data_IF_224242591299
#
_entry.id   IF_224242591299
#
_cell.length_a   1.000
_cell.length_b   1.000
_cell.length_c   1.000
_cell.angle_alpha   90.00
_cell.angle_beta   90.00
_cell.angle_gamma   90.00
#
_symmetry.space_group_name_H-M   'P 1'
#
loop_
_entity.id
_entity.type
_entity.pdbx_description
1 polymer ?
#
# COMPACT_ATOMS: atom_id res chain seq x y z
N UNK A 1 15.45 -30.80 -2.67
CA UNK A 1 15.31 -30.78 -4.32
C UNK A 1 13.86 -29.58 -4.12
N UNK A 2 14.47 -28.27 -5.20
CA UNK A 2 13.50 -27.10 -4.92
C UNK A 2 12.23 -27.75 -5.89
N UNK A 3 10.82 -27.53 -5.39
CA UNK A 3 9.78 -28.16 -5.94
C UNK A 3 9.23 -26.52 -7.25
N UNK A 4 9.82 -25.46 -7.55
CA UNK A 4 9.48 -24.37 -7.93
C UNK A 4 10.99 -23.65 -8.59
N UNK A 5 10.66 -22.52 -9.44
CA UNK A 5 12.12 -21.76 -9.76
C UNK A 5 11.13 -20.50 -9.27
N UNK A 6 11.37 -19.58 -8.46
CA UNK A 6 11.42 -18.66 -7.87
C UNK A 6 11.36 -17.27 -9.26
N UNK A 7 10.70 -16.20 -8.98
CA UNK A 7 11.24 -14.80 -9.23
C UNK A 7 12.30 -14.32 -9.10
N UNK A 8 13.81 -13.59 -9.89
CA UNK A 8 14.86 -13.79 -9.34
C UNK A 8 15.50 -15.07 -9.19
N UNK A 9 15.35 -16.20 -9.47
CA UNK A 9 16.06 -17.33 -9.04
C UNK A 9 16.71 -17.48 -10.28
N UNK A 10 18.13 -18.56 -10.37
CA UNK A 10 18.42 -19.26 -11.60
C UNK A 10 18.42 -20.77 -11.38
N UNK A 11 18.24 -21.13 -12.27
CA UNK A 11 18.11 -22.82 -12.44
C UNK A 11 19.35 -23.37 -11.70
N UNK A 12 19.28 -24.19 -10.95
CA UNK A 12 20.92 -24.56 -10.59
C UNK A 12 20.86 -25.63 -9.83
N UNK A 13 19.75 -25.55 -9.40
CA UNK A 13 18.94 -27.77 -8.98
C UNK A 13 18.06 -27.72 -9.91
N UNK A 14 17.60 -29.37 -10.33
CA UNK A 14 16.41 -29.53 -10.85
C UNK A 14 15.41 -29.16 -10.15
N UNK A 15 14.15 -28.71 -10.81
CA UNK A 15 12.71 -28.57 -9.90
C UNK A 15 12.21 -29.64 -10.49
N UNK A 16 11.57 -30.62 -9.39
CA UNK A 16 11.04 -31.44 -9.47
C UNK A 16 9.66 -31.28 -9.26
N UNK A 17 8.47 -32.31 -10.19
CA UNK A 17 7.25 -32.08 -9.78
C UNK A 17 6.69 -33.68 -8.56
N UNK A 18 5.84 -32.65 -8.30
CA UNK A 18 5.40 -33.53 -6.81
C UNK A 18 5.16 -35.53 -6.63
N UNK A 19 5.13 -35.76 -7.85
CA UNK A 19 5.41 -37.35 -7.75
C UNK A 19 6.80 -38.14 -8.00
N UNK A 20 7.32 -36.66 -8.67
CA UNK A 20 9.18 -36.93 -8.89
C UNK A 20 9.55 -37.78 -10.16
N UNK A 21 8.47 -37.78 -10.74
CA UNK A 21 8.79 -38.31 -12.42
C UNK A 21 8.98 -37.29 -13.49
N UNK A 22 8.82 -36.05 -13.18
CA UNK A 22 9.37 -35.17 -14.13
C UNK A 22 9.96 -34.35 -13.38
N UNK A 23 11.02 -33.23 -13.69
CA UNK A 23 11.73 -32.53 -13.69
C UNK A 23 12.24 -31.17 -14.81
N UNK A 24 12.44 -30.45 -14.30
CA UNK A 24 12.82 -29.20 -15.03
C UNK A 24 14.53 -28.78 -14.78
N UNK A 25 15.33 -29.74 -15.86
CA UNK A 25 16.95 -29.51 -15.64
C UNK A 25 18.00 -29.12 -16.48
N UNK A 26 19.04 -29.12 -16.62
CA UNK A 26 19.91 -29.35 -17.58
C UNK A 26 20.23 -30.25 -18.38
N UNK A 27 19.52 -30.43 -19.65
CA UNK A 27 20.46 -31.52 -20.04
C UNK A 27 21.94 -31.69 -20.62
N UNK A 28 22.75 -32.64 -21.04
CA UNK A 28 24.08 -32.82 -21.49
C UNK A 28 24.68 -31.54 -21.74
N UNK A 29 23.74 -31.21 -23.27
CA UNK A 29 24.34 -29.99 -23.76
C UNK A 29 24.43 -28.95 -22.93
N UNK A 30 23.70 -28.66 -22.00
CA UNK A 30 23.58 -27.32 -21.29
C UNK A 30 22.34 -26.88 -21.70
N UNK A 31 21.09 -27.25 -22.30
CA UNK A 31 20.03 -26.34 -22.57
C UNK A 31 19.00 -27.12 -21.19
N UNK A 32 18.36 -26.03 -20.74
CA UNK A 32 16.96 -26.62 -20.05
C UNK A 32 16.18 -27.09 -21.12
N UNK A 33 15.37 -28.47 -20.12
CA UNK A 33 14.76 -29.08 -20.49
C UNK A 33 13.44 -29.56 -19.28
N UNK A 34 12.34 -30.00 -19.88
CA UNK A 34 11.35 -30.71 -19.00
C UNK A 34 11.45 -32.35 -19.13
N UNK A 35 12.38 -32.99 -18.27
CA UNK A 35 11.97 -34.79 -18.87
C UNK A 35 11.89 -35.50 -17.74
N UNK A 36 11.78 -36.73 -17.71
CA UNK A 36 11.40 -37.97 -16.67
C UNK A 36 12.44 -38.32 -16.51
N UNK A 37 12.36 -39.30 -15.68
CA UNK A 37 13.31 -40.11 -15.34
C UNK A 37 14.55 -40.95 -16.24
N UNK A 38 13.84 -41.39 -17.45
CA UNK A 38 13.98 -41.88 -18.39
C UNK A 38 14.88 -41.06 -19.40
N UNK A 39 14.91 -39.76 -19.45
CA UNK A 39 15.55 -38.89 -20.40
C UNK A 39 14.49 -38.58 -21.70
N UNK A 40 12.71 -38.31 -21.38
CA UNK A 40 12.06 -38.54 -22.59
C UNK A 40 11.72 -36.88 -21.91
N UNK A 41 12.15 -36.06 -22.70
CA UNK A 41 11.94 -34.48 -23.07
C UNK A 41 10.47 -34.16 -23.72
N UNK A 42 9.50 -33.40 -22.93
CA UNK A 42 8.22 -32.43 -23.36
C UNK A 42 8.45 -31.40 -23.61
N UNK A 43 9.45 -30.76 -23.57
CA UNK A 43 10.19 -28.80 -23.46
C UNK A 43 11.27 -28.97 -23.85
N UNK A 44 11.90 -28.15 -24.42
CA UNK A 44 13.71 -27.52 -24.19
C UNK A 44 13.35 -26.57 -24.54
N UNK A 45 14.65 -25.33 -24.10
CA UNK A 45 14.77 -24.18 -24.43
C UNK A 45 15.23 -23.98 -25.35
N UNK A 46 15.38 -22.89 -26.07
CA UNK A 46 15.45 -22.84 -27.67
C UNK A 46 16.75 -22.71 -27.73
N UNK A 47 18.05 -22.24 -26.51
CA UNK A 47 19.28 -21.82 -26.42
C UNK A 47 19.91 -22.55 -25.32
N UNK A 48 21.48 -22.93 -25.20
CA UNK A 48 22.29 -23.03 -24.36
C UNK A 48 22.69 -21.90 -23.52
N UNK A 49 22.13 -21.83 -22.10
CA UNK A 49 22.74 -21.26 -21.12
C UNK A 49 22.49 -21.47 -19.81
N UNK A 50 22.26 -20.19 -18.85
CA UNK A 50 21.01 -20.36 -17.77
C UNK A 50 20.21 -20.03 -17.66
N UNK A 51 19.26 -20.59 -17.47
CA UNK A 51 17.69 -20.22 -17.25
C UNK A 51 17.32 -19.72 -16.13
N UNK A 52 16.43 -18.51 -15.93
CA UNK A 52 15.88 -17.40 -15.46
C UNK A 52 14.89 -17.36 -15.42
N UNK A 53 13.82 -16.84 -14.77
CA UNK A 53 12.76 -16.10 -14.13
C UNK A 53 13.42 -14.59 -13.83
N UNK A 54 12.93 -13.69 -14.33
CA UNK A 54 13.06 -12.31 -14.00
C UNK A 54 11.78 -11.77 -13.95
N UNK A 55 12.00 -9.86 -13.01
CA UNK A 55 10.94 -9.37 -13.48
C UNK A 55 10.07 -9.03 -14.78
N UNK A 56 9.20 -8.12 -14.71
CA UNK A 56 8.38 -8.22 -15.87
C UNK A 56 7.96 -9.27 -16.95
N UNK A 57 8.05 -10.42 -16.11
CA UNK A 57 7.50 -11.76 -16.66
C UNK A 57 8.57 -12.68 -18.03
N UNK A 58 10.23 -11.91 -17.54
CA UNK A 58 10.92 -12.60 -18.07
C UNK A 58 11.49 -14.00 -17.61
N UNK A 59 11.37 -15.12 -18.81
CA UNK A 59 11.25 -16.23 -19.13
C UNK A 59 12.19 -16.95 -19.59
N UNK A 60 13.69 -15.93 -19.49
CA UNK A 60 14.30 -16.70 -20.56
C UNK A 60 16.21 -17.36 -20.05
N UNK A 61 16.36 -17.78 -21.25
CA UNK A 61 18.41 -18.24 -21.04
C UNK A 61 19.20 -17.20 -21.46
N UNK A 62 19.99 -17.05 -20.46
CA UNK A 62 21.32 -16.15 -20.46
C UNK A 62 22.58 -16.91 -20.92
N UNK A 63 23.07 -16.02 -21.82
CA UNK A 63 25.13 -16.34 -22.35
C UNK A 63 25.31 -15.06 -20.89
N UNK A 64 26.04 -15.20 -19.79
CA UNK A 64 26.74 -14.19 -18.99
C UNK A 64 25.15 -13.33 -18.83
N UNK A 65 24.98 -12.02 -19.15
CA UNK A 65 23.98 -10.67 -19.45
C UNK A 65 23.60 -10.90 -20.08
N UNK A 66 23.87 -11.58 -21.59
CA UNK A 66 22.76 -11.16 -22.59
C UNK A 66 21.85 -12.46 -22.87
N UNK A 67 20.69 -12.07 -22.76
CA UNK A 67 19.69 -12.74 -23.06
C UNK A 67 20.00 -13.35 -24.71
N UNK A 68 19.59 -14.95 -24.79
CA UNK A 68 19.79 -15.58 -25.70
C UNK A 68 19.07 -16.37 -26.44
N UNK A 69 17.26 -16.35 -25.27
CA UNK A 69 16.72 -17.06 -25.67
C UNK A 69 15.21 -16.53 -24.68
N UNK A 70 14.20 -16.18 -25.28
CA UNK A 70 13.34 -15.87 -24.35
C UNK A 70 11.52 -16.64 -24.79
N UNK A 71 11.45 -16.98 -23.83
CA UNK A 71 10.07 -17.83 -23.67
C UNK A 71 8.99 -16.98 -24.53
N UNK A 72 7.97 -17.12 -25.68
CA UNK A 72 6.57 -16.32 -26.10
C UNK A 72 5.98 -16.43 -25.05
N UNK A 73 6.29 -15.68 -23.96
CA UNK A 73 4.98 -15.47 -22.98
C UNK A 73 4.43 -14.10 -22.89
N UNK A 74 3.10 -13.90 -22.41
CA UNK A 74 2.07 -12.65 -21.96
C UNK A 74 3.21 -11.79 -21.08
N UNK A 75 3.13 -10.28 -21.26
CA UNK A 75 3.78 -9.90 -20.47
C UNK A 75 3.10 -9.48 -19.18
N UNK A 76 3.19 -10.40 -18.46
CA UNK A 76 2.23 -10.33 -17.47
C UNK A 76 3.36 -10.40 -15.67
N UNK A 77 2.54 -10.29 -14.52
CA UNK A 77 3.56 -10.66 -13.44
C UNK A 77 3.45 -12.25 -13.29
N UNK A 78 5.01 -12.60 -13.24
CA UNK A 78 5.41 -13.81 -12.66
C UNK A 78 6.28 -13.80 -11.52
N UNK A 79 6.06 -14.65 -10.70
CA UNK A 79 6.01 -14.63 -9.59
C UNK A 79 6.95 -16.47 -9.32
N UNK A 80 7.14 -17.42 -10.26
CA UNK A 80 7.56 -18.70 -9.69
C UNK A 80 6.68 -19.55 -11.24
N UNK A 81 7.74 -20.84 -11.17
CA UNK A 81 7.47 -21.77 -12.42
C UNK A 81 7.46 -23.13 -11.55
N UNK A 82 6.83 -24.23 -11.78
CA UNK A 82 6.84 -25.29 -11.62
C UNK A 82 6.50 -26.44 -12.41
N UNK A 83 6.94 -27.53 -12.48
CA UNK A 83 6.57 -28.79 -12.88
C UNK A 83 5.68 -29.35 -12.70
N UNK A 84 4.69 -30.13 -13.29
CA UNK A 84 3.76 -31.10 -12.88
C UNK A 84 3.67 -32.40 -12.85
N UNK A 85 2.85 -33.35 -12.51
CA UNK A 85 3.04 -34.69 -13.28
C UNK A 85 2.97 -35.04 -14.26
N UNK A 86 2.42 -34.81 -14.99
CA UNK A 86 2.25 -34.83 -16.65
C UNK A 86 3.45 -34.36 -17.76
N UNK A 87 4.67 -33.57 -17.44
CA UNK A 87 5.74 -33.28 -17.28
C UNK A 87 5.21 -31.82 -18.56
N UNK A 88 4.22 -31.18 -17.71
CA UNK A 88 4.15 -29.41 -18.04
C UNK A 88 4.98 -28.83 -17.43
N UNK A 89 5.04 -27.50 -17.31
CA UNK A 89 5.45 -26.45 -16.83
C UNK A 89 4.67 -25.26 -16.73
N UNK A 90 4.12 -24.52 -15.64
CA UNK A 90 3.04 -23.99 -15.41
C UNK A 90 4.01 -23.17 -14.52
N UNK A 91 3.59 -21.67 -15.17
CA UNK A 91 4.19 -20.41 -14.48
C UNK A 91 3.03 -19.88 -13.95
N UNK A 92 3.03 -19.12 -12.70
CA UNK A 92 2.13 -19.04 -11.72
C UNK A 92 2.30 -17.28 -11.29
N UNK A 93 1.11 -16.66 -11.41
CA UNK A 93 1.48 -15.13 -10.79
C UNK A 93 0.86 -15.77 -9.07
N UNK A 94 2.09 -15.35 -8.35
CA UNK A 94 1.32 -15.67 -6.77
C UNK A 94 0.89 -16.69 -6.54
N UNK A 95 1.05 -18.14 -7.29
CA UNK A 95 0.18 -19.22 -6.84
C UNK A 95 -0.78 -19.35 -7.99
N UNK A 96 -1.12 -18.40 -8.54
CA UNK A 96 -2.39 -18.57 -9.54
C UNK A 96 -1.47 -19.06 -10.76
N UNK A 97 -1.91 -20.17 -11.59
CA UNK A 97 -1.80 -20.30 -12.85
C UNK A 97 -2.09 -19.40 -13.96
N UNK A 98 -0.99 -19.11 -14.85
CA UNK A 98 -1.02 -18.16 -16.10
C UNK A 98 -1.02 -18.54 -17.32
N UNK A 99 -0.12 -19.51 -17.17
CA UNK A 99 0.79 -20.17 -18.30
C UNK A 99 1.27 -21.28 -18.30
N UNK A 100 0.43 -22.49 -19.14
CA UNK A 100 1.12 -23.75 -19.45
C UNK A 100 2.58 -23.45 -20.80
N UNK A 101 3.42 -23.78 -19.84
CA UNK A 101 4.25 -24.41 -21.68
C UNK A 101 3.85 -24.75 -23.17
N UNK A 102 3.46 -25.92 -22.08
CA UNK A 102 2.61 -27.35 -23.25
C UNK A 102 1.22 -26.72 -23.77
N UNK A 103 0.00 -26.26 -23.24
CA UNK A 103 -1.21 -25.76 -23.49
C UNK A 103 -1.50 -24.28 -23.71
N UNK A 104 -0.41 -23.67 -23.30
CA UNK A 104 -0.36 -22.06 -23.25
C UNK A 104 -1.03 -21.69 -22.36
N UNK A 105 -2.33 -20.27 -22.12
CA UNK A 105 -2.67 -19.38 -21.33
C UNK A 105 -3.75 -20.15 -20.81
N UNK A 106 -3.76 -19.69 -18.94
CA UNK A 106 -4.81 -20.79 -18.70
C UNK A 106 -5.93 -19.05 -18.06
N UNK A 107 -6.75 -19.87 -18.24
CA UNK A 107 -8.42 -18.67 -18.77
C UNK A 107 -8.79 -18.55 -16.75
N UNK A 108 -8.26 -17.65 -15.61
CA UNK A 108 -8.46 -18.03 -14.20
C UNK A 108 -10.05 -17.85 -14.38
N UNK A 109 -10.71 -18.41 -13.33
CA UNK A 109 -12.49 -17.86 -13.16
C UNK A 109 -12.06 -17.63 -11.69
N UNK A 110 -12.91 -16.57 -11.35
CA UNK A 110 -13.27 -15.64 -10.53
C UNK A 110 -14.30 -16.59 -9.68
N UNK A 111 -14.77 -16.80 -8.54
CA UNK A 111 -15.53 -17.25 -8.09
C UNK A 111 -16.27 -15.87 -7.50
N UNK A 112 -15.94 -14.85 -7.50
CA UNK A 112 -16.56 -13.94 -7.21
C UNK A 112 -16.63 -13.66 -5.74
N UNK A 113 -17.44 -12.79 -4.76
CA UNK A 113 -16.60 -12.30 -3.39
C UNK A 113 -16.93 -13.21 -2.17
N UNK A 114 -17.45 -14.64 -2.21
CA UNK A 114 -17.64 -15.53 -1.68
C UNK A 114 -17.86 -17.07 -2.43
N UNK A 115 -17.11 -18.03 -1.98
CA UNK A 115 -16.96 -19.11 -1.74
C UNK A 115 -16.54 -19.98 -0.91
N UNK A 116 -16.68 -21.24 -1.36
CA UNK A 116 -16.16 -22.67 -0.09
C UNK A 116 -15.01 -22.29 -0.64
N UNK A 117 -14.17 -22.97 0.66
CA UNK A 117 -12.86 -22.93 0.54
C UNK A 117 -11.95 -23.98 -0.33
N UNK A 118 -13.06 -25.16 -0.27
CA UNK A 118 -12.73 -26.68 -1.15
C UNK A 118 -12.92 -25.79 -2.75
N UNK A 119 -13.79 -25.28 -3.20
CA UNK A 119 -13.58 -24.70 -4.47
C UNK A 119 -12.89 -23.94 -5.10
N UNK A 120 -11.84 -23.10 -3.98
CA UNK A 120 -10.53 -22.38 -4.38
C UNK A 120 -9.63 -23.27 -4.69
N UNK A 121 -9.46 -23.98 -6.11
CA UNK A 121 -8.30 -24.64 -6.37
C UNK A 121 -7.93 -24.65 -8.02
N UNK A 122 -6.80 -24.85 -8.61
CA UNK A 122 -6.23 -24.37 -9.79
C UNK A 122 -6.35 -23.11 -10.40
N UNK A 123 -6.91 -23.40 -11.51
CA UNK A 123 -7.63 -21.66 -11.77
C UNK A 123 -8.45 -20.64 -11.03
N UNK A 124 -8.75 -21.72 -10.33
CA UNK A 124 -10.31 -20.79 -9.25
C UNK A 124 -9.57 -20.11 -8.09
N UNK A 125 -10.22 -19.15 -8.02
CA UNK A 125 -10.06 -17.78 -7.22
C UNK A 125 -11.18 -17.09 -6.38
N UNK A 126 -11.05 -16.32 -5.45
CA UNK A 126 -11.78 -15.81 -5.06
C UNK A 126 -11.36 -14.46 -4.66
N UNK A 127 -12.57 -13.58 -5.45
CA UNK A 127 -12.19 -12.03 -5.76
C UNK A 127 -13.21 -11.12 -5.05
N UNK A 128 -12.67 -9.62 -4.50
CA UNK A 128 -13.47 -8.38 -3.76
C UNK A 128 -14.33 -8.10 -5.08
N UNK A 129 -15.17 -7.37 -4.82
CA UNK A 129 -15.94 -6.62 -5.83
C UNK A 129 -15.35 -5.76 -6.71
N UNK A 130 -14.32 -5.26 -5.95
CA UNK A 130 -13.27 -4.26 -6.80
C UNK A 130 -12.25 -4.56 -7.52
N UNK A 131 -11.98 -5.96 -7.20
CA UNK A 131 -11.29 -6.57 -8.03
C UNK A 131 -9.65 -6.21 -7.19
N UNK A 132 -9.57 -5.46 -6.18
CA UNK A 132 -8.62 -4.91 -5.36
C UNK A 132 -7.65 -6.16 -4.61
N UNK A 133 -8.38 -7.22 -4.17
CA UNK A 133 -8.51 -8.44 -3.37
C UNK A 133 -8.75 -9.92 -3.90
N UNK A 134 -7.01 -10.67 -3.94
CA UNK A 134 -7.58 -12.07 -4.30
C UNK A 134 -7.06 -12.96 -3.50
N UNK A 135 -8.14 -14.16 -3.26
CA UNK A 135 -7.42 -15.55 -2.56
C UNK A 135 -7.28 -17.09 -3.22
N UNK A 136 -6.26 -17.12 -3.63
CA UNK A 136 -5.83 -18.30 -4.72
C UNK A 136 -5.00 -19.59 -3.78
N UNK A 137 -5.13 -21.09 -3.91
CA UNK A 137 -4.35 -21.72 -3.22
C UNK A 137 -2.78 -21.44 -3.63
N UNK A 138 -2.02 -21.56 -2.99
CA UNK A 138 -0.14 -21.52 -3.11
C UNK A 138 0.12 -23.02 -4.30
N UNK A 139 0.67 -22.70 -4.87
CA UNK A 139 1.39 -23.34 -5.75
C UNK A 139 1.27 -25.03 -5.31
N UNK A 140 1.41 -25.55 -4.22
CA UNK A 140 1.63 -26.86 -3.77
C UNK A 140 -0.19 -27.04 -3.38
N UNK A 141 -0.66 -26.36 -3.87
CA UNK A 141 -2.05 -26.93 -3.22
C UNK A 141 -2.78 -26.40 -1.48
N UNK A 142 -1.46 -26.60 -0.92
CA UNK A 142 -2.18 -26.71 0.48
C UNK A 142 -2.01 -25.45 1.30
N UNK A 143 -1.62 -24.38 0.93
CA UNK A 143 -2.09 -23.06 2.06
C UNK A 143 -3.07 -22.26 0.73
N UNK A 144 -3.40 -21.41 1.23
CA UNK A 144 -4.14 -19.95 0.44
C UNK A 144 -3.02 -18.91 0.18
N UNK A 145 -2.90 -17.98 -0.47
CA UNK A 145 -2.32 -17.34 -0.93
C UNK A 145 -3.36 -15.81 -1.16
N UNK A 146 -3.52 -14.65 -0.21
CA UNK A 146 -4.42 -13.70 -0.36
C UNK A 146 -3.28 -12.59 -0.71
N UNK A 147 -3.90 -11.80 -1.73
CA UNK A 147 -3.34 -10.63 -2.44
C UNK A 147 -3.77 -9.75 -2.18
N UNK A 148 -3.43 -8.38 -1.41
CA UNK A 148 -4.28 -7.11 -1.28
C UNK A 148 -3.68 -5.80 -2.29
N UNK A 149 -4.01 -5.47 -3.33
CA UNK A 149 -3.41 -4.51 -4.47
C UNK A 149 -4.20 -3.08 -3.84
N UNK A 150 -2.89 -1.99 -3.32
CA UNK A 150 -3.32 -1.12 -2.90
C UNK A 150 -3.42 0.32 -3.79
N UNK A 151 -2.82 0.37 -5.05
CA UNK A 151 -2.87 0.90 -5.87
C UNK A 151 -1.54 1.39 -6.61
N UNK A 152 -1.01 1.93 -7.68
CA UNK A 152 0.33 2.05 -8.82
C UNK A 152 1.22 0.77 -8.59
N UNK A 153 0.48 -0.93 -8.97
CA UNK A 153 1.34 -1.82 -8.76
C UNK A 153 2.07 -2.33 -6.97
N UNK A 154 1.52 -2.07 -6.53
CA UNK A 154 1.86 -1.77 -4.64
C UNK A 154 0.80 -3.08 -4.67
N UNK A 155 1.06 -3.85 -3.69
CA UNK A 155 0.09 -5.02 -2.77
C UNK A 155 1.15 -5.68 -1.90
N UNK A 156 0.11 -6.30 -1.11
CA UNK A 156 0.41 -7.34 -0.24
C UNK A 156 0.42 -8.73 -0.70
N UNK A 157 0.67 -9.77 -0.05
CA UNK A 157 0.71 -11.12 -0.12
C UNK A 157 0.91 -11.54 1.85
N UNK A 158 -0.11 -12.44 1.38
CA UNK A 158 -0.38 -12.89 3.18
C UNK A 158 -0.50 -14.46 2.73
N UNK A 159 0.21 -15.43 3.30
CA UNK A 159 -0.03 -17.02 3.12
C UNK A 159 -0.70 -17.33 4.38
N UNK A 160 -2.11 -18.15 4.21
CA UNK A 160 -2.86 -18.63 4.99
C UNK A 160 -1.80 -20.14 5.58
N UNK A 161 -1.62 -20.77 6.36
CA UNK A 161 -0.79 -22.27 6.17
C UNK A 161 -1.94 -23.17 6.02
N UNK A 162 -1.16 -24.47 5.53
CA UNK A 162 -2.09 -25.09 5.30
C UNK A 162 -2.60 -26.34 6.55
N UNK A 163 -2.10 -25.94 7.61
CA UNK A 163 -2.99 -26.73 9.01
C UNK A 163 -4.58 -25.76 8.80
N UNK A 164 -3.95 -24.40 8.91
CA UNK A 164 -5.14 -23.80 9.25
C UNK A 164 -6.08 -23.66 7.63
N UNK A 165 -6.07 -23.42 6.89
CA UNK A 165 -6.72 -24.00 5.24
C UNK A 165 -6.96 -25.60 5.55
N UNK A 166 -6.71 -26.16 6.35
CA UNK A 166 -7.57 -27.85 6.44
C UNK A 166 -8.51 -27.13 7.55
N UNK A 167 -8.50 -26.69 8.29
CA UNK A 167 -9.55 -26.00 9.49
C UNK A 167 -10.40 -25.35 8.92
N UNK A 168 -10.11 -24.59 7.53
CA UNK A 168 -11.25 -23.56 7.12
C UNK A 168 -12.25 -24.46 5.86
N UNK A 169 -11.85 -25.50 5.46
CA UNK A 169 -12.60 -26.59 5.05
C UNK A 169 -13.70 -27.27 5.41
N UNK A 170 -14.48 -26.68 6.03
CA UNK A 170 -15.89 -27.15 6.65
C UNK A 170 -17.20 -26.81 5.80
N UNK A 171 -18.15 -27.51 5.90
CA UNK A 171 -19.13 -27.96 4.89
C UNK A 171 -20.13 -26.58 5.30
N UNK A 172 -20.81 -25.71 4.61
CA UNK A 172 -21.75 -25.24 4.99
C UNK A 172 -21.01 -23.54 5.52
N UNK A 173 -19.58 -23.95 5.08
CA UNK A 173 -19.16 -22.56 4.99
C UNK A 173 -18.80 -21.63 3.90
N UNK A 174 -18.11 -20.38 3.95
CA UNK A 174 -17.69 -19.57 2.75
C UNK A 174 -16.39 -19.07 3.27
N UNK A 175 -15.67 -18.54 2.94
CA UNK A 175 -14.39 -17.73 2.39
C UNK A 175 -14.76 -16.01 1.79
N UNK A 176 -15.29 -14.99 2.37
CA UNK A 176 -15.79 -13.77 2.08
C UNK A 176 -14.80 -12.83 2.38
N UNK A 177 -15.43 -11.68 1.89
CA UNK A 177 -14.20 -10.02 2.94
C UNK A 177 -15.39 -9.44 3.57
N UNK A 178 -15.29 -8.82 4.78
CA UNK A 178 -15.98 -8.27 5.68
C UNK A 178 -14.67 -7.03 6.17
N UNK A 179 -15.69 -5.91 6.07
CA UNK A 179 -15.55 -4.81 6.76
C UNK A 179 -15.45 -4.49 8.26
N UNK A 180 -14.50 -4.20 8.87
CA UNK A 180 -14.41 -4.37 10.58
C UNK A 180 -14.70 -2.46 10.60
N UNK A 181 -16.16 -2.52 10.46
CA UNK A 181 -16.97 -1.26 10.98
C UNK A 181 -16.34 -0.21 12.92
N UNK A 182 -16.26 -1.99 13.69
CA UNK A 182 -16.36 -1.24 15.15
C UNK A 182 -15.12 -1.22 15.78
N UNK A 183 -13.89 -1.78 15.13
CA UNK A 183 -12.36 -1.92 15.05
C UNK A 183 -11.75 -1.09 14.66
N UNK A 184 -10.65 -2.09 13.84
CA UNK A 184 -9.56 -1.60 13.19
C UNK A 184 -9.69 -0.95 11.65
N UNK A 185 -11.29 -0.56 11.24
CA UNK A 185 -11.70 -0.01 10.41
C UNK A 185 -11.00 -0.20 9.05
N UNK A 186 -10.73 -2.04 8.69
CA UNK A 186 -9.82 -2.48 7.71
C UNK A 186 -10.73 -4.01 7.24
N UNK A 187 -11.02 -4.24 6.05
CA UNK A 187 -10.86 -5.76 5.66
C UNK A 187 -10.14 -6.43 5.82
N UNK A 188 -10.84 -7.68 6.26
CA UNK A 188 -10.36 -8.82 6.49
C UNK A 188 -10.92 -10.24 5.87
N UNK A 189 -9.95 -10.97 5.80
CA UNK A 189 -10.87 -12.29 5.00
C UNK A 189 -11.46 -12.96 6.01
N UNK A 190 -12.42 -13.34 6.21
CA UNK A 190 -13.28 -14.31 7.18
C UNK A 190 -13.82 -15.56 6.30
N UNK A 191 -14.20 -16.32 7.54
CA UNK A 191 -14.76 -17.49 6.94
C UNK A 191 -16.17 -17.43 7.93
N UNK A 192 -17.39 -17.10 7.15
CA UNK A 192 -18.81 -17.05 7.65
C UNK A 192 -19.06 -18.23 7.44
N UNK A 193 -20.13 -18.73 8.15
CA UNK A 193 -21.79 -20.31 8.12
C UNK A 193 -22.91 -19.45 7.42
N UNK A 194 -23.66 -19.98 7.39
CA UNK A 194 -24.65 -19.89 6.29
C UNK A 194 -26.09 -18.97 7.45
N UNK A 195 -25.37 -18.75 8.43
CA UNK A 195 -26.82 -17.26 8.92
C UNK A 195 -25.58 -15.70 8.36
N UNK A 196 -24.60 -16.01 8.04
CA UNK A 196 -23.40 -14.90 7.54
C UNK A 196 -22.90 -14.84 9.21
N UNK A 197 -22.75 -15.50 10.20
CA UNK A 197 -21.78 -15.42 11.48
C UNK A 197 -20.68 -16.02 11.10
N UNK A 198 -19.58 -14.79 11.89
CA UNK A 198 -18.03 -15.18 11.33
C UNK A 198 -17.96 -16.29 12.52
N UNK A 199 -16.75 -17.54 11.84
CA UNK A 199 -16.26 -18.23 12.36
C UNK A 199 -14.81 -18.18 12.62
N UNK A 200 -13.87 -17.41 11.57
CA UNK A 200 -12.56 -17.19 11.52
C UNK A 200 -12.82 -16.13 10.76
N UNK A 201 -11.17 -15.12 11.23
CA UNK A 201 -11.20 -13.64 10.83
C UNK A 201 -9.19 -13.98 10.51
N UNK A 202 -9.47 -13.73 9.36
CA UNK A 202 -7.64 -13.66 9.15
C UNK A 202 -6.53 -12.74 9.91
N UNK A 203 -5.73 -13.41 10.66
CA UNK A 203 -5.00 -12.96 11.81
C UNK A 203 -5.59 -12.46 13.28
N UNK A 204 -6.62 -13.55 13.23
CA UNK A 204 -7.61 -13.10 14.98
C UNK A 204 -7.91 -14.76 15.19
N UNK A 205 -7.76 -15.77 14.06
CA UNK A 205 -8.06 -17.13 14.11
C UNK A 205 -9.38 -17.64 14.35
N UNK A 206 -9.98 -18.44 14.84
CA UNK A 206 -11.41 -18.74 15.12
C UNK A 206 -12.28 -17.82 16.10
N UNK A 207 -13.21 -17.90 16.07
CA UNK A 207 -14.13 -17.03 16.98
C UNK A 207 -14.74 -18.40 17.96
N UNK A 208 -15.01 -17.69 19.29
CA UNK A 208 -15.49 -19.00 20.21
C UNK A 208 -17.26 -19.01 19.91
N UNK A 209 -17.36 -19.50 20.84
CA UNK A 209 -18.77 -20.01 20.62
C UNK A 209 -19.69 -19.01 20.90
N UNK A 210 -19.53 -17.52 21.65
CA UNK A 210 -20.21 -16.50 21.09
C UNK A 210 -19.97 -15.39 20.23
N UNK A 211 -18.78 -15.73 19.43
CA UNK A 211 -18.70 -14.61 18.11
C UNK A 211 -17.23 -14.32 18.88
N UNK A 212 -16.82 -14.53 20.07
CA UNK A 212 -15.33 -13.52 20.30
C UNK A 212 -14.48 -14.16 19.69
N UNK A 213 -13.48 -13.27 19.61
CA UNK A 213 -11.92 -13.55 18.92
C UNK A 213 -11.01 -13.82 20.62
N UNK A 214 -10.13 -14.71 20.38
CA UNK A 214 -9.16 -14.72 21.64
C UNK A 214 -8.63 -13.18 21.79
N UNK A 215 -8.31 -12.29 22.61
CA UNK A 215 -7.73 -10.97 22.64
C UNK A 215 -6.44 -11.33 22.36
N UNK A 216 -6.44 -10.51 20.79
CA UNK A 216 -5.32 -10.19 19.84
C UNK A 216 -4.92 -9.48 21.41
N UNK A 217 -3.34 -9.76 22.11
CA UNK A 217 -2.49 -8.74 22.60
C UNK A 217 -2.50 -7.84 21.76
N UNK A 218 -2.91 -6.71 22.66
CA UNK A 218 -2.99 -5.50 21.56
C UNK A 218 -1.60 -5.31 21.25
N UNK A 219 -1.80 -5.45 19.94
CA UNK A 219 -0.43 -4.56 19.45
C UNK A 219 -0.10 -3.35 19.83
N UNK A 220 0.96 -3.33 20.80
CA UNK A 220 1.50 -1.95 21.07
C UNK A 220 1.87 -1.16 19.89
N UNK A 221 1.36 -0.86 19.30
CA UNK A 221 1.30 0.01 18.49
C UNK A 221 1.42 1.62 18.79
N UNK A 222 2.99 1.77 19.17
CA UNK A 222 3.35 3.24 19.38
C UNK A 222 3.48 3.33 21.22
N UNK A 223 4.91 3.52 20.94
CA UNK A 223 5.66 4.61 22.35
C UNK A 223 4.95 5.87 21.81
N UNK A 224 4.16 6.52 22.62
CA UNK A 224 3.86 7.61 22.30
C UNK A 224 4.92 8.26 22.25
N UNK A 225 4.52 9.13 20.26
CA UNK A 225 5.04 9.76 19.49
C UNK A 225 5.15 11.05 20.09
N UNK A 226 7.01 11.95 20.40
CA UNK A 226 7.52 12.66 20.45
C UNK A 226 6.39 13.97 20.02
N UNK A 227 5.26 13.62 18.79
CA UNK A 227 4.82 14.64 18.64
C UNK A 227 3.40 16.05 19.44
N UNK A 228 3.44 16.74 19.22
CA UNK A 228 2.59 17.73 19.51
C UNK A 228 0.84 16.86 19.58
N UNK A 229 0.31 16.69 21.11
CA UNK A 229 -0.80 15.83 20.89
C UNK A 229 -1.67 16.20 20.66
N UNK A 230 -2.14 17.11 19.18
CA UNK A 230 -2.75 17.34 18.07
C UNK A 230 -3.22 16.64 17.23
N UNK A 231 -1.68 15.82 16.98
CA UNK A 231 -0.62 15.83 15.88
C UNK A 231 -0.91 14.73 15.83
N UNK A 232 -0.84 13.78 17.23
CA UNK A 232 -1.04 12.26 17.98
C UNK A 232 -2.26 11.97 17.95
N UNK A 233 -3.01 13.07 18.14
CA UNK A 233 -4.44 12.30 18.02
C UNK A 233 -5.02 12.28 16.74
N UNK A 234 -4.43 12.67 15.37
CA UNK A 234 -4.49 12.75 13.88
C UNK A 234 -3.72 11.53 13.10
N UNK A 235 -2.72 10.91 14.39
CA UNK A 235 -2.44 9.74 14.23
C UNK A 235 -1.52 9.68 12.73
N UNK A 236 -0.77 11.16 12.95
CA UNK A 236 0.05 11.69 11.84
C UNK A 236 1.62 12.45 12.20
N UNK A 237 1.81 11.27 13.26
CA UNK A 237 3.19 11.79 13.50
C UNK A 237 4.86 11.32 12.69
N UNK A 238 3.85 10.32 11.93
CA UNK A 238 5.06 9.73 11.12
C UNK A 238 4.89 10.02 9.45
N UNK A 239 4.11 10.86 9.52
CA UNK A 239 3.64 11.42 8.10
C UNK A 239 2.64 12.80 7.93
N UNK A 240 3.00 13.87 7.62
CA UNK A 240 1.88 14.67 7.78
C UNK A 240 2.01 15.67 6.70
N UNK A 241 1.11 16.29 6.20
CA UNK A 241 0.99 18.08 5.31
C UNK A 241 0.30 18.54 5.58
N UNK A 242 0.43 19.58 6.72
CA UNK A 242 -0.62 20.80 7.41
C UNK A 242 -0.65 21.89 7.34
N UNK A 243 -1.67 22.37 6.33
CA UNK A 243 -1.45 23.84 5.89
C UNK A 243 -2.34 24.81 6.79
N UNK A 244 -2.16 26.27 7.45
CA UNK A 244 -3.04 26.82 7.80
C UNK A 244 -3.16 28.21 7.12
N UNK A 245 -4.86 28.41 6.11
CA UNK A 245 -5.09 29.46 5.46
C UNK A 245 -5.97 30.31 6.50
N UNK A 246 -5.43 31.69 6.36
CA UNK A 246 -6.37 32.79 6.93
C UNK A 246 -7.35 33.40 6.67
N UNK A 247 -8.15 33.22 7.40
CA UNK A 247 -9.77 34.14 6.75
C UNK A 247 -10.12 33.27 5.50
N UNK A 248 -10.59 32.17 5.91
CA UNK A 248 -10.88 31.38 4.69
C UNK A 248 -11.77 29.99 5.52
N UNK A 249 -13.11 29.81 5.42
CA UNK A 249 -13.31 28.83 5.60
C UNK A 249 -13.25 27.40 5.07
N UNK A 250 -13.81 26.28 5.98
CA UNK A 250 -13.03 24.91 5.72
C UNK A 250 -13.74 24.31 4.41
N UNK A 251 -15.12 24.72 3.79
CA UNK A 251 -15.56 24.32 1.97
C UNK A 251 -14.50 25.40 1.42
N UNK A 252 -14.57 26.80 1.55
CA UNK A 252 -13.57 27.16 0.73
C UNK A 252 -12.24 26.66 0.30
N UNK A 253 -11.31 26.63 1.20
CA UNK A 253 -10.51 25.86 1.64
C UNK A 253 -10.15 24.76 0.72
N UNK A 254 -11.06 23.72 0.82
CA UNK A 254 -11.16 22.34 0.25
C UNK A 254 -11.74 22.54 -1.30
N UNK A 255 -12.29 23.39 -1.37
CA UNK A 255 -12.71 23.95 -3.08
C UNK A 255 -11.46 24.38 -3.55
N UNK A 256 -10.11 25.39 -3.22
CA UNK A 256 -9.12 25.70 -3.65
C UNK A 256 -8.50 24.67 -3.76
N UNK A 257 -8.60 23.58 -2.62
CA UNK A 257 -7.60 22.14 -2.75
C UNK A 257 -7.94 21.52 -3.57
N UNK A 258 -9.30 21.33 -4.36
CA UNK A 258 -9.86 21.18 -5.56
C UNK A 258 -10.83 20.07 -5.42
N UNK A 259 -11.77 19.96 -4.17
CA UNK A 259 -13.10 19.62 -4.18
C UNK A 259 -14.08 20.38 -4.49
N UNK A 260 -14.69 19.44 -5.42
CA UNK A 260 -16.07 19.75 -6.31
C UNK A 260 -17.19 19.86 -4.72
N UNK A 261 -18.40 20.66 -4.83
CA UNK A 261 -19.29 20.47 -3.86
C UNK A 261 -19.43 19.55 -3.25
N UNK A 262 -20.16 18.50 -4.12
CA UNK A 262 -20.79 17.49 -3.70
C UNK A 262 -19.31 16.41 -2.86
N UNK A 263 -18.68 16.52 -3.09
CA UNK A 263 -17.06 15.66 -2.59
C UNK A 263 -17.01 16.09 -1.44
N UNK A 264 -17.24 17.28 -0.82
CA UNK A 264 -17.62 18.32 0.71
C UNK A 264 -18.55 17.53 1.45
N UNK A 265 -17.73 16.92 2.65
CA UNK A 265 -18.94 16.20 3.84
C UNK A 265 -18.42 16.48 5.15
N UNK A 266 -19.33 16.52 5.61
CA UNK A 266 -18.69 16.51 8.00
C UNK A 266 -18.43 15.48 8.05
N UNK A 267 -17.66 14.77 8.39
CA UNK A 267 -17.11 13.63 9.30
C UNK A 267 -16.28 13.99 10.38
N UNK A 268 -16.07 13.09 12.01
CA UNK A 268 -14.54 13.40 12.49
C UNK A 268 -13.33 13.08 11.57
N UNK A 269 -12.00 13.11 12.28
CA UNK A 269 -10.86 12.38 10.93
C UNK A 269 -11.19 10.90 11.50
N UNK A 270 -11.47 9.82 12.37
CA UNK A 270 -11.86 8.45 12.76
C UNK A 270 -12.73 8.76 11.79
N UNK A 271 -13.86 9.22 11.38
CA UNK A 271 -14.94 8.15 10.22
C UNK A 271 -14.19 8.84 8.94
N UNK A 272 -13.19 10.22 8.78
CA UNK A 272 -12.78 10.27 7.04
C UNK A 272 -11.92 8.66 6.71
N UNK A 273 -11.37 8.45 8.03
CA UNK A 273 -10.22 7.07 7.66
C UNK A 273 -10.97 5.82 7.57
N UNK A 274 -12.05 5.51 8.35
CA UNK A 274 -13.01 4.41 8.23
C UNK A 274 -13.68 4.44 6.79
N UNK A 275 -13.86 5.33 6.12
CA UNK A 275 -14.42 5.72 4.94
C UNK A 275 -13.42 5.73 3.87
N UNK A 276 -12.18 5.81 4.14
CA UNK A 276 -11.04 6.08 3.23
C UNK A 276 -10.33 4.09 2.93
N UNK A 277 -10.43 3.61 4.04
CA UNK A 277 -10.32 2.16 4.41
C UNK A 277 -11.40 1.48 3.95
N UNK A 278 -12.49 1.87 4.02
CA UNK A 278 -13.45 1.10 3.17
C UNK A 278 -13.58 0.93 2.04
N UNK A 279 -13.56 2.28 1.32
CA UNK A 279 -13.32 2.43 -0.20
C UNK A 279 -11.87 2.31 -0.53
N UNK A 280 -11.01 2.22 -0.27
CA UNK A 280 -9.31 1.34 -0.69
C UNK A 280 -8.83 2.60 -0.93
N UNK A 281 -9.17 4.00 -0.36
CA UNK A 281 -9.05 5.04 -1.38
C UNK A 281 -7.44 5.74 -1.09
N UNK A 282 -6.59 5.29 -0.13
CA UNK A 282 -5.54 5.96 0.51
C UNK A 282 -3.97 5.94 -0.48
N UNK A 283 -4.18 4.69 -1.57
CA UNK A 283 -2.79 5.83 -2.43
C UNK A 283 -3.32 6.41 -3.57
N UNK A 284 -4.45 6.43 -4.43
CA UNK A 284 -4.98 6.58 -5.50
C UNK A 284 -4.96 8.13 -4.99
N UNK A 285 -6.17 8.40 -4.01
CA UNK A 285 -6.16 9.49 -3.27
C UNK A 285 -5.95 10.69 -2.37
N UNK A 286 -6.21 11.63 -2.77
CA UNK A 286 -5.78 12.73 -1.54
C UNK A 286 -6.72 12.67 -0.31
N UNK A 287 -6.23 12.69 0.84
CA UNK A 287 -7.63 12.52 1.74
C UNK A 287 -7.38 13.49 2.40
N UNK A 288 -8.16 14.41 2.83
CA UNK A 288 -7.95 16.06 3.38
C UNK A 288 -9.19 16.33 4.30
N UNK A 289 -9.26 16.70 5.57
CA UNK A 289 -9.54 17.39 6.75
C UNK A 289 -9.37 18.44 6.53
N UNK A 290 -10.05 19.66 6.84
CA UNK A 290 -10.81 20.72 7.11
C UNK A 290 -10.93 21.27 8.58
N UNK A 291 -10.19 21.88 9.56
CA UNK A 291 -10.89 22.03 11.00
C UNK A 291 -10.96 23.60 10.68
N UNK A 292 -11.95 24.13 11.20
CA UNK A 292 -12.36 25.68 11.32
C UNK A 292 -11.14 25.75 13.16
N UNK A 293 -10.40 26.99 12.82
CA UNK A 293 -10.33 27.28 13.29
C UNK A 293 -9.82 28.97 13.90
N UNK A 294 -11.11 29.14 14.15
CA UNK A 294 -12.00 30.62 14.44
C UNK A 294 -11.89 30.91 13.02
N UNK A 295 -11.53 32.47 12.68
CA UNK A 295 -11.32 32.63 11.53
C UNK A 295 -10.68 31.74 10.33
N UNK A 296 -9.35 31.03 10.55
CA UNK A 296 -8.33 30.34 9.81
C UNK A 296 -8.92 29.13 9.71
N UNK A 297 -8.49 28.17 8.67
CA UNK A 297 -8.45 26.82 8.39
C UNK A 297 -7.46 26.18 8.68
N UNK A 298 -7.21 25.08 9.38
CA UNK A 298 -6.60 24.53 9.45
C UNK A 298 -6.86 22.96 8.52
N UNK A 299 -5.60 22.79 7.38
CA UNK A 299 -5.64 21.87 6.33
C UNK A 299 -4.77 20.58 6.42
N UNK A 300 -5.64 19.41 6.94
CA UNK A 300 -4.82 18.36 7.15
C UNK A 300 -4.86 17.65 6.08
N UNK A 301 -3.65 16.91 5.24
CA UNK A 301 -3.62 15.78 4.18
C UNK A 301 -3.10 14.24 4.99
N UNK A 302 -4.04 13.61 4.67
CA UNK A 302 -3.47 12.06 5.14
C UNK A 302 -2.14 11.62 4.11
N UNK A 303 -0.78 11.26 4.55
CA UNK A 303 0.47 10.86 3.94
C UNK A 303 -0.02 11.66 2.41
N UNK A 304 -0.11 13.47 2.88
CA UNK A 304 -0.42 13.95 1.39
C UNK A 304 0.83 14.92 1.39
N UNK A 305 1.24 15.59 -0.27
CA UNK A 305 2.24 16.69 0.16
C UNK A 305 1.54 17.79 -0.72
N UNK A 306 0.59 17.67 -1.43
CA UNK A 306 0.10 19.11 -2.20
C UNK A 306 0.01 19.65 -1.49
N UNK A 307 -0.88 19.96 -0.40
CA UNK A 307 -1.01 22.00 -0.27
C UNK A 307 0.63 22.79 0.09
N UNK A 308 2.00 22.15 0.21
CA UNK A 308 3.09 22.49 0.51
C UNK A 308 3.43 23.38 -1.07
N UNK A 309 2.94 22.77 -2.20
CA UNK A 309 3.16 22.81 -3.64
C UNK A 309 2.58 23.66 -4.22
N UNK A 310 1.50 24.43 -3.43
CA UNK A 310 0.06 24.90 -3.92
C UNK A 310 -0.24 26.33 -3.35
N UNK A 311 0.88 27.75 -3.54
CA UNK A 311 0.88 28.66 -3.40
C UNK A 311 -0.45 29.43 -3.57
N UNK A 312 -1.32 28.46 -4.77
CA UNK A 312 -2.83 29.09 -4.89
C UNK A 312 -4.00 29.08 -3.39
N UNK A 313 -3.93 28.00 -2.59
CA UNK A 313 -4.16 28.24 -1.53
C UNK A 313 -4.40 29.30 -0.34
N UNK A 314 -3.94 30.44 -0.82
CA UNK A 314 -3.29 31.57 -0.38
C UNK A 314 -4.24 33.03 -1.45
N UNK A 315 -4.94 32.47 -2.30
CA UNK A 315 -5.07 33.70 -3.28
C UNK A 315 -5.99 34.35 -1.91
N UNK A 316 -6.15 35.73 -2.21
CA UNK A 316 -6.71 36.60 -1.38
C UNK A 316 -6.17 36.60 0.34
N UNK A 317 -5.68 35.98 0.37
CA UNK A 317 -4.92 35.91 2.36
C UNK A 317 -3.41 35.58 1.97
N UNK A 318 -3.67 34.96 2.92
CA UNK A 318 -2.03 34.25 3.39
C UNK A 318 -1.94 32.56 4.01
N UNK A 319 -1.39 32.16 3.57
CA UNK A 319 -1.30 30.23 3.97
C UNK A 319 0.37 29.54 4.17
N UNK A 320 0.32 29.05 5.18
CA UNK A 320 1.25 28.67 5.44
C UNK A 320 1.62 26.81 5.56
N UNK A 321 2.53 26.08 5.02
CA UNK A 321 2.12 24.53 4.69
C UNK A 321 3.48 23.84 5.33
N UNK A 322 3.45 23.39 5.58
CA UNK A 322 4.37 22.23 6.25
C UNK A 322 4.41 20.83 6.06
N UNK A 323 5.24 20.27 5.48
CA UNK A 323 5.02 18.82 5.14
C UNK A 323 6.33 18.00 5.45
N UNK A 324 5.99 16.45 5.68
CA UNK A 324 6.92 15.30 6.45
C UNK A 324 6.80 14.12 5.89
N UNK A 325 7.25 13.26 5.45
CA UNK A 325 7.09 11.90 5.07
C UNK A 325 7.80 10.87 6.10
N UNK A 326 7.44 9.80 5.57
CA UNK A 326 7.87 8.53 6.71
C UNK A 326 9.66 8.42 5.92
N UNK A 327 9.80 9.02 4.85
CA UNK A 327 11.28 9.00 4.22
C UNK A 327 12.22 10.10 4.47
N UNK A 328 11.68 10.94 5.60
CA UNK A 328 12.32 12.26 6.13
C UNK A 328 12.25 13.13 4.37
N UNK A 329 11.60 12.82 3.24
CA UNK A 329 11.14 14.27 2.89
C UNK A 329 10.65 15.16 3.68
N UNK A 330 11.33 16.73 3.76
CA UNK A 330 10.47 17.95 4.30
C UNK A 330 10.53 18.90 3.49
N UNK A 331 9.67 19.39 3.75
CA UNK A 331 8.87 20.76 2.44
C UNK A 331 8.25 21.44 3.72
N UNK A 332 8.66 23.28 3.75
CA UNK A 332 7.71 24.33 4.11
C UNK A 332 7.72 25.54 3.20
N UNK A 333 6.21 26.03 3.17
CA UNK A 333 6.17 26.84 2.39
C UNK A 333 4.59 27.74 2.76
N UNK A 334 5.68 29.08 2.64
CA UNK A 334 4.90 30.20 3.29
C UNK A 334 4.40 31.23 2.08
N UNK A 335 3.08 31.29 1.48
CA UNK A 335 2.48 31.80 0.04
C UNK A 335 1.61 33.05 0.96
N UNK A 336 1.46 33.95 -0.10
CA UNK A 336 0.43 35.03 -0.24
C UNK A 336 0.11 35.46 -0.98
N UNK A 337 -1.25 35.68 -1.51
CA UNK A 337 -2.11 36.40 -2.92
C UNK A 337 -2.00 34.97 -4.06
N UNK A 338 -1.18 33.85 -3.81
CA UNK A 338 -1.05 33.04 -5.03
C UNK A 338 0.33 32.66 -5.34
N UNK A 339 1.00 33.27 -4.06
CA UNK A 339 2.49 33.82 -4.82
C UNK A 339 3.08 33.13 -3.56
N UNK A 340 4.06 32.48 -3.69
CA UNK A 340 5.47 31.55 -3.02
C UNK A 340 6.69 33.23 -2.15
N UNK A 341 6.13 33.27 -0.98
CA UNK A 341 6.99 34.36 -0.68
C UNK A 341 8.48 33.31 0.03
N UNK A 342 8.06 32.41 0.59
CA UNK A 342 9.60 31.80 1.20
C UNK A 342 9.48 29.82 0.54
N UNK A 343 10.45 29.43 0.57
CA UNK A 343 10.22 27.76 0.63
C UNK A 343 11.36 27.03 0.61
N UNK A 344 11.36 25.59 1.60
CA UNK A 344 12.76 25.16 1.89
C UNK A 344 12.49 23.68 1.59
N UNK A 345 13.51 22.81 1.47
CA UNK A 345 13.04 21.31 1.70
C UNK A 345 14.31 20.57 2.77
N UNK A 346 14.50 19.63 3.03
CA UNK A 346 15.63 18.61 3.70
C UNK A 346 16.05 19.75 4.99
N UNK A 347 14.86 20.36 5.77
CA UNK A 347 15.15 21.20 6.53
C UNK A 347 16.17 22.38 7.16
N UNK A 348 16.69 22.75 5.51
CA UNK A 348 17.46 23.79 5.72
C UNK A 348 16.56 25.56 5.70
N UNK A 349 16.33 25.60 6.44
CA UNK A 349 15.57 26.99 6.36
C UNK A 349 16.47 27.96 6.31
N UNK A 350 18.07 27.83 6.02
CA UNK A 350 18.57 29.25 5.59
C UNK A 350 18.94 29.21 4.02
N UNK A 351 18.52 27.85 3.62
CA UNK A 351 18.73 27.79 1.99
C UNK A 351 17.29 27.89 1.63
N UNK A 352 16.60 29.23 2.70
CA UNK A 352 15.03 29.50 2.17
C UNK A 352 14.72 30.33 0.80
N UNK A 353 13.90 29.28 -0.26
CA UNK A 353 13.84 30.50 -1.68
C UNK A 353 12.31 31.17 -1.80
N UNK A 354 12.45 32.75 -2.31
CA UNK A 354 11.06 32.95 -2.77
C UNK A 354 11.25 34.37 -3.13
N UNK A 355 9.93 35.07 -2.91
CA UNK A 355 10.09 36.15 -3.17
C UNK A 355 10.56 37.25 -2.00
N UNK A 356 10.54 36.54 -1.05
CA UNK A 356 10.18 37.49 0.31
C UNK A 356 11.21 36.31 1.64
N UNK A 357 12.24 35.46 1.24
CA UNK A 357 12.44 34.37 2.43
C UNK A 357 12.81 35.01 3.56
N UNK A 358 12.95 36.37 4.04
CA UNK A 358 13.03 37.19 5.40
C UNK A 358 12.06 37.15 6.45
N UNK A 359 10.79 36.36 6.13
CA UNK A 359 9.27 36.38 6.45
C UNK A 359 9.58 35.35 7.42
N UNK A 360 10.49 34.36 7.36
CA UNK A 360 11.17 33.08 8.25
C UNK A 360 11.45 33.97 9.59
N UNK A 361 12.87 34.93 8.78
CA UNK A 361 14.06 35.29 9.82
C UNK A 361 12.59 35.72 10.90
N UNK A 362 11.88 36.68 11.29
CA UNK A 362 11.12 37.27 11.97
C UNK A 362 10.03 36.16 12.86
N UNK A 363 10.10 35.23 12.57
CA UNK A 363 8.64 34.11 12.69
C UNK A 363 10.25 33.21 13.82
N UNK A 364 11.66 32.71 13.14
CA UNK A 364 12.44 32.11 13.74
C UNK A 364 12.74 33.03 15.17
N UNK A 365 12.78 34.60 14.75
CA UNK A 365 13.27 35.47 16.54
C UNK A 365 12.15 34.98 17.36
N UNK A 366 10.90 34.79 16.89
CA UNK A 366 9.96 34.65 18.15
C UNK A 366 9.87 33.63 18.78
N UNK A 367 10.64 32.62 18.27
CA UNK A 367 11.28 31.50 18.52
C UNK A 367 11.95 31.36 19.61
N UNK A 368 13.34 32.34 19.35
CA UNK A 368 14.08 32.71 20.11
C UNK A 368 15.63 32.18 19.33
N UNK A 369 15.03 32.08 18.03
CA UNK A 369 16.69 31.48 17.34
C UNK A 369 16.51 32.74 16.52
N UNK A 370 17.72 33.22 16.74
CA UNK A 370 18.87 34.37 16.30
C UNK A 370 19.11 34.29 15.32
N UNK A 371 19.67 33.23 14.86
CA UNK A 371 20.61 32.71 14.08
C UNK A 371 19.86 31.39 12.96
N UNK A 372 19.36 31.75 11.46
CA UNK A 372 18.49 30.38 11.02
C UNK A 372 19.67 29.20 10.87
N UNK A 373 20.83 29.56 10.93
CA UNK A 373 21.51 28.39 10.75
C UNK A 373 21.40 27.17 12.13
N UNK A 374 21.22 27.85 13.22
CA UNK A 374 20.64 27.35 14.59
C UNK A 374 19.42 26.31 14.29
N UNK A 375 18.75 26.55 13.43
CA UNK A 375 17.45 25.74 13.37
C UNK A 375 17.40 24.41 12.30
N UNK A 376 18.71 24.93 11.44
CA UNK A 376 19.08 24.33 10.17
C UNK A 376 19.93 22.60 11.10
N UNK A 377 20.55 22.82 12.63
CA UNK A 377 21.18 22.41 13.25
C UNK A 377 21.03 20.93 13.95
N UNK A 378 19.58 21.05 14.24
CA UNK A 378 19.17 20.57 15.01
C UNK A 378 18.36 19.39 14.45
N UNK A 379 19.18 18.10 14.47
CA UNK A 379 18.61 16.74 13.94
C UNK A 379 17.88 16.33 14.62
N UNK A 380 17.61 17.02 15.96
CA UNK A 380 15.87 15.97 16.29
C UNK A 380 14.73 16.78 16.30
N UNK A 381 14.79 17.58 15.60
CA UNK A 381 13.59 18.88 15.44
C UNK A 381 12.71 18.47 14.14
N UNK A 382 12.27 17.42 14.11
CA UNK A 382 10.91 16.97 13.09
C UNK A 382 10.29 17.82 13.30
N UNK A 383 9.49 18.55 14.37
CA UNK A 383 8.30 19.21 14.56
C UNK A 383 8.87 20.53 14.55
N UNK A 384 9.79 21.41 14.47
CA UNK A 384 10.56 22.43 14.48
C UNK A 384 9.38 23.44 13.27
N UNK A 385 9.21 22.51 12.43
CA UNK A 385 8.32 23.00 10.90
C UNK A 385 7.12 23.19 11.37
N UNK A 386 6.65 22.58 12.22
CA UNK A 386 4.93 22.73 12.92
C UNK A 386 5.08 23.97 13.70
N UNK A 387 5.78 24.30 15.04
CA UNK A 387 6.05 25.54 15.50
C UNK A 387 6.34 26.39 14.91
N UNK A 388 7.02 26.47 13.50
CA UNK A 388 7.44 27.81 12.74
C UNK A 388 5.97 28.43 12.03
N UNK A 389 5.15 26.91 12.23
CA UNK A 389 4.25 27.39 10.64
C UNK A 389 3.50 27.92 12.19
N UNK A 390 2.96 27.71 13.47
CA UNK A 390 2.14 28.37 14.79
C UNK A 390 2.60 28.98 14.73
N UNK A 391 4.28 29.67 14.64
CA UNK A 391 4.10 31.01 15.03
C UNK A 391 4.41 32.25 13.58
N UNK A 392 4.47 31.45 12.50
CA UNK A 392 3.90 32.39 11.56
C UNK A 392 2.27 32.91 11.65
N UNK A 393 1.75 32.16 11.31
CA UNK A 393 0.24 31.92 11.65
C UNK A 393 -0.43 32.36 12.51
N UNK A 394 -0.08 32.57 13.99
CA UNK A 394 -0.44 33.03 14.92
C UNK A 394 -1.70 32.08 15.69
N UNK A 395 -1.74 30.44 15.11
CA UNK A 395 -2.53 29.83 14.96
C UNK A 395 -2.08 28.58 16.05
N UNK A 396 -2.58 28.10 17.07
CA UNK A 396 -1.86 26.81 17.96
C UNK A 396 -3.05 25.78 18.10
N UNK A 397 -3.10 24.64 17.04
CA UNK A 397 -4.00 23.13 17.07
C UNK A 397 -4.03 23.10 18.86
N UNK A 398 -4.78 22.72 19.32
CA UNK A 398 -5.19 22.19 20.60
C UNK A 398 -6.09 20.50 19.85
N UNK A 399 -6.03 19.53 20.75
CA UNK A 399 -6.57 17.83 20.31
C UNK A 399 -8.01 18.23 20.37
N UNK A 400 -9.00 19.12 20.99
CA UNK A 400 -10.28 19.37 21.08
C UNK A 400 -10.58 20.21 19.72
N UNK A 401 -9.78 20.43 18.75
CA UNK A 401 -9.91 21.50 17.65
C UNK A 401 -10.24 20.44 16.20
N UNK A 402 -9.16 19.41 16.76
CA UNK A 402 -8.52 18.11 15.49
C UNK A 402 -9.15 17.02 15.81
N UNK A 403 -10.17 16.82 17.03
CA UNK A 403 -10.96 15.54 17.02
C UNK A 403 -12.57 15.61 16.85
N UNK A 404 -12.63 16.78 16.75
CA UNK A 404 -14.18 17.13 16.47
C UNK A 404 -14.36 17.29 15.15
N UNK A 405 -15.73 17.11 14.46
CA UNK A 405 -16.74 17.14 12.96
C UNK A 405 -15.53 18.08 12.66
N UNK A 406 -15.08 17.86 11.38
CA UNK A 406 -14.17 18.62 10.00
C UNK A 406 -15.09 18.94 9.08
N UNK A 407 -14.62 19.32 8.08
CA UNK A 407 -14.82 19.47 5.99
C UNK A 407 -14.05 18.68 6.08
N UNK A 408 -14.44 17.56 4.99
CA UNK A 408 -13.36 16.26 4.51
C UNK A 408 -14.01 16.37 3.03
N UNK A 409 -12.62 15.67 2.21
CA UNK A 409 -13.00 15.58 0.89
C UNK A 409 -11.95 13.85 0.80
N UNK A 410 -12.29 13.13 -0.09
CA UNK A 410 -11.72 12.09 -0.94
C UNK A 410 -11.29 12.55 -2.10
N UNK A 411 -10.26 12.85 -2.78
CA UNK A 411 -9.57 13.54 -4.20
C UNK A 411 -9.17 12.54 -4.78
N UNK A 412 -9.06 12.08 -6.09
CA UNK A 412 -7.99 11.50 -7.25
C UNK A 412 -7.43 12.38 -7.40
N UNK A 413 -5.46 11.21 -6.86
CA UNK A 413 -4.33 11.76 -6.92
C UNK A 413 -4.62 11.89 -8.77
N UNK A 414 -3.93 13.17 -9.21
CA UNK A 414 -3.96 12.97 -11.06
C UNK A 414 -2.55 12.39 -10.73
N UNK A 415 -2.71 11.25 -11.64
CA UNK A 415 -1.62 10.43 -11.87
C UNK A 415 -0.60 11.02 -12.77
N UNK A 416 0.61 11.24 -12.78
CA UNK A 416 0.95 12.20 -13.46
C UNK A 416 2.49 11.12 -14.25
#
# INVERSE_FOLDING_TARGET
MPESLRQFETLTEPVISPSGEWALRYHADGRAEISDRVGTATWTAGAVGTLRLEMESVFAVYQGDEVVWRADLPKLDYSSVRVTDDGDCVIYDEGLPRYSLRHGPFEPVSLGNRAPVADIQGSRFLESENGKRTVNRSADGSGLVCKTRFGLGTGSIVVVQPEEVRALEQPDTWLTWRFDETGSGNWSLVLVGPGDEVRWEFGKGHADANGDFPDAEPVDLDEPGDGPDWLVALRAESAYCVTVIHDVDPDEALRRFGAEDEQIWTATWTQLWQRVNYEESYMDSNVVAAFAMGPHTLLVEDNGYEAVDRPDLSRGTFAVSSYCSINADHRFSVSRGGETLAHFTDFFASDAEGADPDVLTAALARMGIDDIEEFDSDDDNFLADLELLCHLTDVWPEVDDVTGPARVAILPRDVY
#
